data_IF_065133322972
#
_entry.id   IF_065133322972
#
_cell.length_a   1.000
_cell.length_b   1.000
_cell.length_c   1.000
_cell.angle_alpha   90.00
_cell.angle_beta   90.00
_cell.angle_gamma   90.00
#
_symmetry.space_group_name_H-M   'P 1'
#
loop_
_entity.id
_entity.type
_entity.pdbx_description
1 polymer ?
#
# COMPACT_ATOMS: atom_id res chain seq x y z
N UNK A 1 -66.67 -6.37 -26.11
CA UNK A 1 -65.77 -7.22 -26.55
C UNK A 1 -64.94 -7.03 -25.67
N UNK A 2 -64.55 -7.44 -24.21
CA UNK A 2 -63.73 -6.93 -22.98
C UNK A 2 -62.96 -7.88 -23.32
N UNK A 3 -61.60 -6.99 -23.19
CA UNK A 3 -60.06 -7.21 -23.78
C UNK A 3 -59.94 -8.03 -22.42
N UNK A 4 -59.28 -8.91 -22.44
CA UNK A 4 -58.63 -9.43 -21.16
C UNK A 4 -57.71 -9.04 -20.49
N UNK A 5 -57.11 -8.43 -19.65
CA UNK A 5 -56.29 -8.19 -18.55
C UNK A 5 -55.32 -9.28 -18.44
N UNK A 6 -54.37 -9.45 -19.13
CA UNK A 6 -53.04 -10.09 -19.05
C UNK A 6 -52.57 -9.79 -17.70
N UNK A 7 -52.58 -10.40 -16.68
CA UNK A 7 -51.66 -10.29 -15.17
C UNK A 7 -50.74 -10.88 -15.64
N UNK A 8 -49.64 -10.29 -15.62
CA UNK A 8 -48.42 -10.42 -15.60
C UNK A 8 -48.34 -11.24 -14.61
N UNK A 9 -48.21 -12.24 -14.10
CA UNK A 9 -47.25 -13.27 -13.06
C UNK A 9 -45.91 -13.26 -13.41
N UNK A 10 -45.26 -11.80 -13.05
CA UNK A 10 -43.94 -11.91 -12.85
C UNK A 10 -43.56 -12.61 -11.42
N UNK A 11 -43.01 -13.87 -11.61
CA UNK A 11 -42.75 -14.55 -10.00
C UNK A 11 -41.63 -13.24 -9.26
N UNK A 12 -41.71 -12.82 -8.71
CA UNK A 12 -41.50 -11.76 -7.89
C UNK A 12 -40.24 -12.82 -7.44
N UNK A 13 -39.17 -12.57 -7.98
CA UNK A 13 -37.52 -13.15 -7.57
C UNK A 13 -36.94 -11.95 -6.90
N UNK A 14 -36.33 -12.73 -5.57
CA UNK A 14 -35.99 -11.69 -4.64
C UNK A 14 -34.77 -12.35 -4.15
N UNK A 15 -33.27 -11.04 -4.79
CA UNK A 15 -31.85 -11.64 -5.33
C UNK A 15 -31.48 -11.83 -4.16
N UNK A 16 -30.77 -12.45 -4.28
CA UNK A 16 -30.21 -13.43 -2.94
C UNK A 16 -28.24 -12.68 -2.87
N UNK A 17 -27.75 -11.67 -2.87
CA UNK A 17 -26.18 -11.52 -2.50
C UNK A 17 -25.68 -12.16 -1.09
N UNK A 18 -24.45 -12.89 -2.17
CA UNK A 18 -23.82 -13.52 -1.03
C UNK A 18 -22.36 -12.55 -1.05
N UNK A 19 -21.49 -12.66 0.04
CA UNK A 19 -20.16 -12.58 0.33
C UNK A 19 -19.01 -13.29 1.08
N UNK A 20 -18.18 -13.70 0.43
CA UNK A 20 -17.97 -14.70 1.28
C UNK A 20 -15.82 -14.62 1.29
N UNK A 21 -15.01 -14.67 2.43
CA UNK A 21 -15.89 -14.59 3.55
C UNK A 21 -16.14 -13.24 4.25
N UNK A 22 -17.22 -13.17 4.95
CA UNK A 22 -17.79 -12.08 5.72
C UNK A 22 -16.93 -11.43 6.20
N UNK A 23 -15.71 -12.07 6.97
CA UNK A 23 -14.77 -11.17 7.32
C UNK A 23 -13.34 -11.99 7.14
N UNK A 24 -12.79 -11.13 7.11
CA UNK A 24 -11.24 -11.88 6.21
C UNK A 24 -10.04 -10.14 6.53
N UNK A 25 -9.13 -10.42 5.75
CA UNK A 25 -8.08 -9.12 6.54
C UNK A 25 -8.13 -8.45 5.06
N UNK A 26 -7.24 -7.31 5.00
CA UNK A 26 -7.79 -6.25 3.97
C UNK A 26 -7.00 -6.86 2.64
N UNK A 27 -5.91 -7.40 3.05
CA UNK A 27 -5.10 -8.28 1.82
C UNK A 27 -5.52 -9.39 1.22
N UNK A 28 -6.75 -9.92 1.74
CA UNK A 28 -7.22 -11.27 1.40
C UNK A 28 -8.37 -10.86 0.45
N UNK A 29 -8.72 -11.96 -0.59
CA UNK A 29 -9.72 -11.68 -1.47
C UNK A 29 -11.29 -12.51 -1.07
N UNK A 30 -12.30 -11.56 -1.49
CA UNK A 30 -13.25 -11.85 -1.25
C UNK A 30 -14.24 -12.60 -2.39
N UNK A 31 -15.47 -13.45 -2.56
CA UNK A 31 -16.35 -13.82 -3.67
C UNK A 31 -17.91 -12.98 -3.62
N UNK A 32 -17.94 -12.59 -4.58
CA UNK A 32 -19.53 -12.03 -4.66
C UNK A 32 -20.18 -12.85 -5.77
N UNK A 33 -21.44 -13.51 -5.22
CA UNK A 33 -22.30 -13.53 -6.25
C UNK A 33 -24.14 -13.61 -5.45
N UNK A 34 -24.59 -12.97 -6.55
CA UNK A 34 -25.64 -12.68 -7.03
C UNK A 34 -26.64 -13.47 -7.45
N UNK A 35 -27.84 -14.43 -6.76
CA UNK A 35 -28.46 -15.37 -7.74
C UNK A 35 -29.79 -14.83 -7.18
N UNK A 36 -30.58 -15.85 -7.97
CA UNK A 36 -32.44 -15.18 -7.96
C UNK A 36 -32.84 -13.91 -8.80
N UNK A 37 -31.98 -13.47 -9.57
CA UNK A 37 -32.32 -12.91 -10.70
C UNK A 37 -33.23 -12.83 -11.67
N UNK A 38 -33.88 -12.74 -12.72
CA UNK A 38 -34.46 -12.60 -13.81
C UNK A 38 -33.59 -12.64 -14.42
N UNK A 39 -32.95 -14.08 -15.50
CA UNK A 39 -32.09 -14.10 -16.78
C UNK A 39 -32.34 -12.79 -17.67
N UNK A 40 -30.83 -12.61 -18.08
CA UNK A 40 -30.45 -11.79 -18.90
C UNK A 40 -30.78 -10.15 -18.14
N UNK A 41 -30.55 -10.58 -16.45
CA UNK A 41 -31.03 -9.36 -16.25
C UNK A 41 -29.32 -8.16 -16.17
N UNK A 42 -30.11 -6.81 -16.25
CA UNK A 42 -28.58 -5.85 -16.30
C UNK A 42 -28.99 -5.48 -14.53
N UNK A 43 -27.80 -5.66 -14.21
CA UNK A 43 -27.41 -5.00 -12.67
C UNK A 43 -26.44 -4.37 -12.43
N UNK A 44 -25.94 -3.58 -11.33
CA UNK A 44 -25.35 -3.11 -11.14
C UNK A 44 -24.84 -3.21 -9.22
N UNK A 45 -23.50 -3.84 -9.67
CA UNK A 45 -22.69 -4.04 -8.29
C UNK A 45 -21.81 -2.77 -7.55
N UNK A 46 -22.43 -2.22 -6.40
CA UNK A 46 -21.92 -1.03 -5.89
C UNK A 46 -21.50 -1.57 -4.57
N UNK A 47 -20.11 -0.88 -4.23
CA UNK A 47 -19.16 -1.38 -3.04
C UNK A 47 -19.54 0.22 -2.50
N UNK A 48 -19.72 0.40 -1.38
CA UNK A 48 -19.62 1.38 -0.36
C UNK A 48 -18.63 1.60 0.77
N UNK A 49 -17.79 2.56 1.09
CA UNK A 49 -17.33 2.01 2.55
C UNK A 49 -17.01 3.98 3.08
N UNK A 50 -17.34 4.08 4.35
CA UNK A 50 -16.95 5.76 4.90
C UNK A 50 -15.42 5.61 5.46
N UNK A 51 -14.71 6.32 5.46
CA UNK A 51 -13.34 6.00 5.74
C UNK A 51 -13.46 6.89 7.25
N UNK A 52 -12.36 6.67 7.71
CA UNK A 52 -12.19 7.15 9.31
C UNK A 52 -11.84 8.80 9.49
N UNK A 53 -11.85 9.14 8.20
CA UNK A 53 -12.09 10.61 7.82
C UNK A 53 -12.97 11.33 7.43
N UNK A 54 -14.06 10.40 7.35
CA UNK A 54 -15.62 10.62 7.56
C UNK A 54 -16.22 10.66 5.94
N UNK A 55 -14.93 11.18 5.07
CA UNK A 55 -15.26 10.72 3.69
C UNK A 55 -15.94 9.27 2.81
N UNK A 56 -16.94 9.61 1.80
CA UNK A 56 -17.68 8.48 1.52
C UNK A 56 -16.57 7.79 -0.05
N UNK A 57 -16.42 6.48 -0.11
CA UNK A 57 -15.90 6.13 -1.41
C UNK A 57 -16.86 5.12 -1.65
N UNK A 58 -16.75 4.85 -3.38
CA UNK A 58 -17.16 4.08 -4.18
C UNK A 58 -16.77 3.13 -5.22
N UNK A 59 -16.56 1.97 -5.53
CA UNK A 59 -16.50 1.35 -6.61
C UNK A 59 -18.06 1.03 -7.05
N UNK A 60 -17.73 0.67 -8.58
CA UNK A 60 -19.55 -0.36 -9.38
C UNK A 60 -18.56 -0.76 -10.11
N UNK A 61 -19.61 -1.91 -10.71
CA UNK A 61 -19.44 -2.99 -12.18
C UNK A 61 -20.77 -3.34 -12.18
N UNK A 62 -21.00 -2.84 -14.05
CA UNK A 62 -22.16 -3.49 -14.29
C UNK A 62 -21.57 -4.70 -15.13
N UNK A 63 -23.23 -6.06 -14.63
CA UNK A 63 -23.07 -6.79 -15.13
C UNK A 63 -24.60 -7.25 -15.43
N UNK A 64 -24.34 -8.52 -16.11
CA UNK A 64 -25.71 -9.03 -17.10
C UNK A 64 -25.89 -10.54 -16.40
N UNK A 65 -26.93 -10.89 -15.53
CA UNK A 65 -27.18 -12.20 -15.14
C UNK A 65 -27.35 -13.50 -16.47
N UNK A 66 -27.12 -14.40 -15.78
CA UNK A 66 -26.34 -15.99 -16.88
C UNK A 66 -27.87 -15.66 -17.28
N UNK A 67 -28.25 -17.21 -17.71
CA UNK A 67 -29.24 -18.00 -18.08
C UNK A 67 -30.19 -18.61 -16.97
N UNK A 68 -29.26 -19.18 -15.35
CA UNK A 68 -30.10 -18.89 -14.35
C UNK A 68 -30.26 -17.95 -13.45
N UNK A 69 -30.16 -16.79 -13.80
CA UNK A 69 -30.51 -15.25 -13.41
C UNK A 69 -29.12 -15.23 -12.33
N UNK A 70 -28.03 -15.46 -12.53
CA UNK A 70 -27.03 -15.20 -11.28
C UNK A 70 -25.98 -14.00 -11.88
N UNK A 71 -25.19 -14.06 -11.28
CA UNK A 71 -24.04 -13.12 -11.64
C UNK A 71 -22.46 -13.28 -10.36
N UNK A 72 -21.33 -13.43 -10.51
CA UNK A 72 -20.27 -13.81 -9.97
C UNK A 72 -19.40 -13.26 -10.46
N UNK A 73 -18.56 -11.99 -9.07
CA UNK A 73 -17.88 -11.16 -9.56
C UNK A 73 -16.21 -11.72 -10.00
N UNK A 74 -16.25 -13.16 -9.53
CA UNK A 74 -14.68 -13.62 -9.42
C UNK A 74 -14.83 -14.00 -11.53
N UNK A 75 -15.84 -14.54 -11.89
CA UNK A 75 -15.79 -15.09 -13.41
C UNK A 75 -16.47 -13.90 -14.39
N UNK A 76 -17.41 -13.50 -13.61
CA UNK A 76 -18.09 -12.72 -14.91
C UNK A 76 -17.53 -11.30 -15.04
N UNK A 77 -17.63 -11.09 -16.63
CA UNK A 77 -16.99 -9.88 -17.10
C UNK A 77 -17.46 -8.50 -16.47
N UNK A 78 -16.91 -7.60 -15.70
CA UNK A 78 -17.65 -5.95 -15.88
C UNK A 78 -17.88 -5.43 -16.88
N UNK A 79 -18.83 -4.92 -17.45
CA UNK A 79 -19.03 -4.59 -18.96
C UNK A 79 -19.00 -3.11 -18.50
N UNK A 80 -18.70 -2.35 -17.54
CA UNK A 80 -18.64 -0.52 -17.20
C UNK A 80 -18.82 -0.22 -15.69
N UNK A 81 -18.26 0.71 -15.65
CA UNK A 81 -18.12 1.34 -14.41
C UNK A 81 -16.93 1.96 -13.59
N UNK A 82 -16.46 1.60 -12.44
CA UNK A 82 -15.31 1.98 -11.86
C UNK A 82 -13.98 1.30 -12.72
N UNK A 83 -14.23 0.02 -13.11
CA UNK A 83 -13.64 -0.89 -13.60
C UNK A 83 -14.39 -1.74 -14.66
N UNK A 84 -13.60 -2.36 -15.39
CA UNK A 84 -13.79 -3.27 -16.53
C UNK A 84 -12.77 -4.64 -16.72
N UNK A 85 -13.61 -6.08 -17.36
CA UNK A 85 -13.07 -7.20 -17.24
C UNK A 85 -13.46 -8.16 -16.11
N UNK A 86 -12.53 -9.25 -15.93
CA UNK A 86 -12.94 -10.39 -15.09
C UNK A 86 -11.94 -9.50 -13.71
N UNK A 87 -12.59 -8.93 -13.01
CA UNK A 87 -11.70 -8.15 -11.64
C UNK A 87 -12.46 -8.47 -10.17
N UNK A 88 -12.06 -9.93 -9.95
CA UNK A 88 -12.66 -10.23 -8.71
C UNK A 88 -12.76 -8.85 -7.33
N UNK A 89 -11.73 -8.12 -7.47
CA UNK A 89 -11.79 -7.29 -5.96
C UNK A 89 -11.84 -5.64 -7.12
N UNK A 90 -12.54 -5.84 -8.20
CA UNK A 90 -12.48 -4.08 -8.71
C UNK A 90 -13.55 -3.39 -7.85
N UNK A 91 -14.31 -3.78 -7.21
CA UNK A 91 -15.06 -3.29 -6.19
C UNK A 91 -14.45 -2.82 -4.58
N UNK A 92 -12.98 -2.70 -4.52
CA UNK A 92 -12.07 -2.64 -3.58
C UNK A 92 -11.42 -1.73 -4.22
N UNK A 93 -10.51 -2.02 -5.07
CA UNK A 93 -9.22 -1.17 -5.75
C UNK A 93 -9.80 -0.19 -6.40
N UNK A 94 -10.61 -0.19 -7.33
CA UNK A 94 -11.45 1.10 -8.26
C UNK A 94 -11.95 2.32 -7.62
N UNK A 95 -12.24 1.94 -5.82
CA UNK A 95 -12.69 2.75 -4.82
C UNK A 95 -12.47 4.04 -5.45
N UNK A 96 -13.47 5.58 -5.37
CA UNK A 96 -13.09 6.65 -5.60
C UNK A 96 -13.70 7.57 -4.65
N UNK A 97 -13.57 8.44 -4.44
CA UNK A 97 -14.50 9.08 -4.03
C UNK A 97 -15.47 9.29 -4.46
N UNK A 98 -16.85 9.44 -3.55
CA UNK A 98 -18.07 9.88 -3.99
C UNK A 98 -18.27 11.14 -4.65
N UNK A 99 -19.09 11.42 -5.83
CA UNK A 99 -19.71 12.66 -6.52
C UNK A 99 -19.51 14.13 -5.45
N UNK A 100 -19.34 15.03 -5.78
CA UNK A 100 -19.11 15.92 -4.79
C UNK A 100 -18.25 15.53 -3.53
N UNK A 101 -17.61 15.30 -3.61
CA UNK A 101 -16.56 14.85 -2.21
C UNK A 101 -15.18 16.09 -2.66
N UNK A 102 -14.40 16.73 -1.21
CA UNK A 102 -13.18 17.33 -1.60
C UNK A 102 -12.26 16.74 -2.47
N UNK A 103 -11.42 17.42 -3.31
CA UNK A 103 -10.28 17.22 -3.49
C UNK A 103 -9.31 16.99 -3.16
N UNK A 104 -8.26 15.89 -3.81
CA UNK A 104 -7.36 15.65 -3.39
C UNK A 104 -7.01 14.54 -2.05
N UNK A 105 -8.06 13.62 -2.07
CA UNK A 105 -8.66 12.74 -0.91
C UNK A 105 -7.42 11.16 -0.89
N UNK A 106 -7.10 11.01 0.28
CA UNK A 106 -6.01 9.72 0.04
C UNK A 106 -6.93 8.74 1.21
N UNK A 107 -7.42 7.94 0.73
CA UNK A 107 -7.91 6.79 1.88
C UNK A 107 -6.79 6.12 2.76
N UNK A 108 -6.89 6.70 3.99
CA UNK A 108 -5.61 5.90 4.56
C UNK A 108 -6.80 5.04 6.03
N UNK A 109 -5.66 4.12 6.56
CA UNK A 109 -6.79 3.59 7.76
C UNK A 109 -5.78 4.20 8.75
N UNK A 110 -6.79 4.78 9.63
CA UNK A 110 -5.82 5.17 11.41
C UNK A 110 -6.32 4.13 12.83
N UNK A 111 -7.52 4.10 12.79
CA UNK A 111 -8.12 3.14 13.37
C UNK A 111 -7.87 1.30 13.39
N UNK A 112 -6.66 0.79 13.15
CA UNK A 112 -6.43 -0.41 12.71
C UNK A 112 -7.31 -1.73 13.46
N UNK A 113 -7.91 -1.20 14.64
CA UNK A 113 -9.06 -2.09 14.90
C UNK A 113 -10.59 -2.18 14.73
N UNK A 114 -10.45 -1.27 14.40
CA UNK A 114 -11.83 -1.31 13.24
C UNK A 114 -11.38 -1.84 12.11
N UNK A 115 -12.36 -2.99 11.58
CA UNK A 115 -12.31 -3.05 10.20
C UNK A 115 -13.04 -1.86 8.87
N UNK A 116 -12.50 -2.09 8.17
CA UNK A 116 -12.53 -1.46 6.76
C UNK A 116 -14.35 -1.74 6.38
N UNK A 117 -15.03 -1.36 6.89
CA UNK A 117 -16.81 -1.92 6.44
C UNK A 117 -16.71 -1.56 5.04
N UNK A 118 -17.03 -2.38 4.25
CA UNK A 118 -17.93 -2.42 3.01
C UNK A 118 -19.39 -3.04 2.56
N UNK A 119 -20.11 -1.93 2.47
CA UNK A 119 -21.26 -2.07 2.04
C UNK A 119 -21.83 -2.19 0.62
N UNK A 120 -21.80 -3.87 0.20
CA UNK A 120 -21.83 -3.73 -1.17
C UNK A 120 -23.49 -4.18 -1.44
N UNK A 121 -24.33 -3.29 -2.71
CA UNK A 121 -25.10 -3.51 -2.95
C UNK A 121 -25.49 -3.91 -4.26
N UNK A 122 -26.84 -4.38 -4.61
CA UNK A 122 -27.33 -4.68 -6.07
C UNK A 122 -28.13 -3.80 -6.55
N UNK A 123 -28.19 -3.09 -7.56
CA UNK A 123 -29.26 -2.25 -8.18
C UNK A 123 -29.66 -2.82 -9.50
N UNK A 124 -30.85 -2.60 -9.89
CA UNK A 124 -31.03 -3.21 -10.92
C UNK A 124 -31.19 -2.23 -12.17
N UNK A 125 -30.56 -2.28 -13.67
CA UNK A 125 -30.65 -2.32 -14.43
C UNK A 125 -28.40 -1.47 -14.42
N UNK A 126 -28.38 -0.70 -15.11
CA UNK A 126 -26.86 -0.60 -15.85
C UNK A 126 -26.68 1.29 -15.05
N UNK A 127 -26.49 1.15 -13.59
CA UNK A 127 -26.76 2.71 -13.00
C UNK A 127 -25.37 2.83 -12.70
N UNK A 128 -24.71 4.44 -13.40
CA UNK A 128 -23.62 4.97 -12.62
C UNK A 128 -23.51 5.96 -12.07
N UNK A 129 -24.11 6.56 -10.98
CA UNK A 129 -24.75 7.42 -10.46
C UNK A 129 -26.18 7.73 -9.52
N UNK A 130 -26.23 7.88 -8.94
CA UNK A 130 -27.58 8.35 -7.30
C UNK A 130 -27.74 7.35 -6.65
N UNK A 131 -26.66 6.03 -6.77
CA UNK A 131 -27.16 5.24 -5.56
C UNK A 131 -27.61 5.41 -4.22
N UNK A 132 -27.49 7.00 -3.90
CA UNK A 132 -28.22 6.64 -2.49
C UNK A 132 -29.86 7.10 -2.52
N UNK A 133 -30.37 7.61 -3.87
CA UNK A 133 -32.12 7.63 -4.20
C UNK A 133 -32.47 6.31 -4.64
N UNK A 134 -31.59 5.25 -4.80
CA UNK A 134 -32.32 3.87 -5.30
C UNK A 134 -32.45 3.45 -4.06
N UNK A 135 -33.49 1.99 -4.12
CA UNK A 135 -33.28 1.10 -3.22
C UNK A 135 -33.11 0.25 -3.93
N UNK A 136 -31.94 -0.61 -3.33
CA UNK A 136 -30.83 -1.88 -3.86
C UNK A 136 -32.49 -3.58 -3.37
N UNK A 137 -31.52 -3.76 -4.87
CA UNK A 137 -32.41 -5.21 -4.60
C UNK A 137 -32.10 -6.34 -3.26
N UNK A 138 -30.68 -5.72 -3.11
CA UNK A 138 -30.14 -6.85 -2.19
C UNK A 138 -28.74 -5.87 -1.78
N UNK A 139 -28.30 -6.07 -0.13
CA UNK A 139 -27.44 -5.46 0.64
C UNK A 139 -26.70 -6.35 1.41
N UNK A 140 -25.18 -6.40 1.50
CA UNK A 140 -24.60 -7.18 2.26
C UNK A 140 -23.49 -5.88 2.79
N UNK A 141 -22.86 -6.52 4.04
CA UNK A 141 -21.76 -5.79 4.64
C UNK A 141 -20.77 -6.86 4.69
N UNK A 142 -19.37 -6.61 4.01
CA UNK A 142 -17.84 -7.26 4.45
C UNK A 142 -17.16 -6.30 5.00
N UNK A 143 -16.55 -7.11 5.61
CA UNK A 143 -15.66 -6.44 6.99
C UNK A 143 -14.32 -6.96 6.64
N UNK A 144 -13.37 -6.07 6.31
CA UNK A 144 -11.77 -5.62 5.95
C UNK A 144 -10.75 -5.53 6.85
N UNK A 145 -10.02 -6.61 7.90
CA UNK A 145 -9.05 -6.26 8.90
C UNK A 145 -8.06 -5.85 8.73
N UNK A 146 -7.15 -4.93 9.37
CA UNK A 146 -6.12 -4.95 9.54
C UNK A 146 -5.29 -5.67 9.89
N UNK A 147 -5.22 -6.32 10.89
CA UNK A 147 -5.07 -6.91 12.11
C UNK A 147 -5.23 -8.19 12.12
N UNK A 148 -5.10 -9.42 12.35
CA UNK A 148 -5.37 -10.69 12.10
C UNK A 148 -5.91 -11.15 13.58
N UNK A 149 -6.61 -11.80 14.11
CA UNK A 149 -7.11 -12.18 15.36
C UNK A 149 -6.09 -12.75 16.50
N UNK A 150 -5.84 -12.08 17.34
CA UNK A 150 -4.52 -12.62 18.13
C UNK A 150 -3.25 -11.47 18.13
N UNK A 151 -3.38 -10.65 17.14
CA UNK A 151 -2.25 -10.10 17.31
C UNK A 151 -1.78 -8.92 17.81
N UNK A 152 -0.84 -8.97 18.96
CA UNK A 152 -0.82 -7.75 19.93
C UNK A 152 -0.06 -6.66 19.23
N UNK A 153 -0.57 -5.33 19.70
CA UNK A 153 0.12 -3.83 19.86
C UNK A 153 0.18 -3.56 20.34
N UNK A 154 1.69 -3.17 21.05
CA UNK A 154 2.79 -2.52 22.09
C UNK A 154 3.13 -1.26 21.39
N UNK A 155 2.82 -0.44 22.24
CA UNK A 155 3.28 0.75 21.98
C UNK A 155 4.66 1.10 22.64
N UNK A 156 5.63 1.20 22.07
CA UNK A 156 6.92 1.27 22.37
C UNK A 156 7.43 2.68 22.62
N UNK A 157 7.65 2.94 23.84
CA UNK A 157 7.92 4.59 24.60
C UNK A 157 9.09 4.51 25.54
N UNK A 158 10.38 3.39 25.02
CA UNK A 158 11.23 2.85 25.24
C UNK A 158 12.27 4.52 24.76
N UNK A 159 12.75 5.14 25.94
CA UNK A 159 13.60 6.82 25.24
C UNK A 159 12.62 7.79 25.04
N UNK A 160 13.71 8.23 23.95
CA UNK A 160 12.84 9.03 22.97
C UNK A 160 12.18 8.19 21.82
N UNK A 161 11.93 7.33 22.08
CA UNK A 161 11.78 6.26 20.55
C UNK A 161 10.08 6.13 20.49
N UNK A 162 9.50 6.63 19.49
CA UNK A 162 8.19 6.54 18.94
C UNK A 162 7.62 5.68 17.76
N UNK A 163 7.01 4.18 18.40
CA UNK A 163 6.96 3.79 17.94
C UNK A 163 6.01 2.45 18.37
N UNK A 164 4.93 1.76 17.17
CA UNK A 164 4.32 0.32 17.61
C UNK A 164 4.81 -0.21 16.83
N UNK A 165 5.21 -1.89 18.12
CA UNK A 165 5.45 -2.91 18.23
C UNK A 165 4.20 -4.28 17.63
N UNK A 166 4.21 -4.65 16.89
CA UNK A 166 2.89 -5.81 16.24
C UNK A 166 3.84 -6.96 16.29
N UNK A 167 3.19 -8.12 17.28
CA UNK A 167 3.18 -9.46 17.63
C UNK A 167 2.29 -10.45 17.28
N UNK A 168 2.97 -11.48 16.34
CA UNK A 168 1.83 -12.76 16.25
C UNK A 168 1.61 -13.13 17.49
N UNK A 169 0.25 -13.56 17.08
CA UNK A 169 -0.26 -14.83 18.49
C UNK A 169 0.57 -15.99 17.93
N UNK A 170 0.78 -16.54 19.64
CA UNK A 170 1.46 -17.75 19.77
C UNK A 170 2.73 -17.28 20.78
N UNK A 171 3.42 -17.84 20.92
CA UNK A 171 4.98 -18.35 21.95
C UNK A 171 6.22 -17.43 21.40
N UNK A 172 6.61 -17.34 19.48
CA UNK A 172 7.77 -16.51 19.29
C UNK A 172 8.49 -17.27 20.01
N UNK A 173 9.96 -17.44 18.91
CA UNK A 173 9.91 -15.89 19.17
C UNK A 173 10.19 -15.67 17.46
N UNK A 174 9.55 -14.40 16.59
CA UNK A 174 9.94 -13.77 15.80
C UNK A 174 10.35 -13.28 14.43
N UNK A 175 10.63 -13.44 13.72
CA UNK A 175 11.51 -12.14 12.51
C UNK A 175 11.13 -10.80 12.69
N UNK A 176 12.22 -10.32 12.99
CA UNK A 176 11.45 -9.00 13.00
C UNK A 176 11.32 -8.39 11.92
N UNK A 177 10.71 -6.75 11.58
CA UNK A 177 10.62 -5.73 10.70
C UNK A 177 10.62 -4.91 11.14
N UNK A 178 11.55 -3.78 11.02
CA UNK A 178 11.43 -2.37 11.51
C UNK A 178 11.00 -2.32 10.04
N UNK A 179 9.86 -1.43 10.18
CA UNK A 179 8.63 -0.53 9.02
C UNK A 179 8.74 0.61 9.21
N UNK A 180 8.84 1.90 8.12
CA UNK A 180 9.53 2.73 7.76
C UNK A 180 8.52 3.72 6.59
N UNK A 181 7.88 4.51 7.25
CA UNK A 181 7.01 5.37 6.13
C UNK A 181 7.54 6.28 5.29
N UNK A 182 7.19 7.06 4.41
CA UNK A 182 7.77 8.15 4.04
C UNK A 182 7.51 9.14 4.54
N UNK A 183 7.62 10.67 4.14
CA UNK A 183 7.17 12.09 4.29
C UNK A 183 5.46 11.82 4.78
N UNK A 184 5.13 12.79 5.74
CA UNK A 184 3.77 12.72 6.15
C UNK A 184 3.21 13.21 7.42
N UNK A 185 4.64 12.38 8.26
CA UNK A 185 4.29 12.90 9.41
C UNK A 185 3.33 11.57 10.52
N UNK A 186 3.55 11.67 11.72
CA UNK A 186 3.06 10.90 12.40
C UNK A 186 3.16 9.16 12.23
N UNK A 187 2.42 8.41 12.82
CA UNK A 187 2.81 7.04 13.02
C UNK A 187 1.55 6.18 12.00
N UNK A 188 1.99 5.53 11.13
CA UNK A 188 1.69 4.87 10.24
C UNK A 188 1.56 3.14 10.59
N UNK A 189 0.58 2.57 10.86
CA UNK A 189 0.58 1.15 11.42
C UNK A 189 0.35 -0.14 10.59
N UNK A 190 -0.91 0.60 10.13
CA UNK A 190 -1.30 -0.73 8.87
C UNK A 190 -0.70 -1.48 8.45
N UNK A 191 0.48 -1.26 7.78
CA UNK A 191 1.98 -2.35 7.34
C UNK A 191 2.08 -3.02 8.23
N UNK A 192 2.64 -2.29 9.37
CA UNK A 192 2.86 -3.07 10.56
C UNK A 192 2.36 -4.36 10.83
N UNK A 193 0.94 -4.09 10.93
CA UNK A 193 -0.20 -4.54 11.72
C UNK A 193 -0.54 -5.79 10.88
N UNK A 194 -0.46 -5.67 9.21
CA UNK A 194 -0.89 -6.68 8.06
C UNK A 194 0.61 -7.80 8.39
N UNK A 195 1.78 -6.97 8.45
CA UNK A 195 3.04 -8.10 8.32
C UNK A 195 3.00 -9.06 9.62
N UNK A 196 2.29 -8.30 11.33
CA UNK A 196 2.11 -9.30 11.82
C UNK A 196 1.04 -10.11 11.62
N UNK A 197 0.38 -10.22 11.27
CA UNK A 197 -1.16 -10.82 10.83
C UNK A 197 -0.02 -11.82 10.04
N UNK A 198 0.98 -12.03 8.91
CA UNK A 198 1.77 -12.75 8.08
C UNK A 198 2.76 -13.26 9.17
N UNK A 199 3.29 -13.29 10.51
CA UNK A 199 3.69 -14.06 10.94
C UNK A 199 5.34 -13.44 11.38
N UNK A 200 5.32 -11.63 11.43
CA UNK A 200 6.51 -11.15 11.58
C UNK A 200 6.36 -10.02 12.63
N UNK A 201 7.44 -10.13 13.60
CA UNK A 201 7.09 -9.19 14.71
C UNK A 201 7.47 -7.83 13.91
N UNK A 202 6.62 -6.95 14.06
CA UNK A 202 6.95 -5.55 12.82
C UNK A 202 6.50 -4.45 13.54
N UNK A 203 7.61 -3.50 13.80
CA UNK A 203 7.62 -2.15 14.15
C UNK A 203 7.53 -1.12 13.76
N UNK A 204 6.18 -0.50 13.55
CA UNK A 204 6.35 0.93 12.96
C UNK A 204 6.20 1.58 13.47
N UNK A 205 7.49 2.50 12.67
CA UNK A 205 8.49 3.75 13.93
C UNK A 205 8.07 5.19 13.17
N UNK A 206 7.71 5.49 14.10
CA UNK A 206 7.47 7.25 14.13
C UNK A 206 8.70 8.43 13.88
N UNK A 207 8.61 8.97 13.15
CA UNK A 207 9.95 9.75 12.89
C UNK A 207 9.52 11.18 12.01
N UNK A 208 10.83 12.23 12.82
CA UNK A 208 10.26 13.51 12.14
C UNK A 208 11.76 14.21 11.11
N UNK A 209 11.67 15.28 10.69
CA UNK A 209 13.01 15.90 10.10
C UNK A 209 14.02 16.01 11.26
N UNK A 210 13.87 15.88 12.26
CA UNK A 210 15.25 16.30 12.82
C UNK A 210 15.39 15.00 13.78
N UNK A 211 15.14 13.94 13.02
CA UNK A 211 15.39 12.58 13.50
C UNK A 211 16.99 12.15 12.81
N UNK A 212 17.31 12.25 13.86
CA UNK A 212 19.47 11.66 12.83
C UNK A 212 19.60 9.97 12.78
N UNK A 213 20.48 8.97 12.45
CA UNK A 213 20.77 8.23 12.57
C UNK A 213 20.76 6.97 13.62
N UNK A 214 21.05 7.97 14.81
CA UNK A 214 21.04 7.19 16.10
C UNK A 214 19.54 6.95 16.45
N UNK A 215 18.90 7.72 16.08
CA UNK A 215 17.48 6.83 16.78
C UNK A 215 17.06 5.81 15.76
N UNK A 216 17.12 5.63 14.65
CA UNK A 216 17.19 4.24 13.67
C UNK A 216 17.67 3.32 14.51
N UNK A 217 18.83 3.78 14.66
CA UNK A 217 20.00 3.03 14.98
C UNK A 217 19.68 2.00 16.54
N UNK A 218 18.81 2.73 17.66
CA UNK A 218 18.23 2.96 18.73
C UNK A 218 16.99 2.32 18.49
N UNK A 219 15.80 2.57 17.71
CA UNK A 219 15.10 1.61 17.30
C UNK A 219 15.12 -0.12 16.44
N UNK A 220 16.05 -0.22 15.94
CA UNK A 220 16.46 -1.09 15.85
C UNK A 220 16.87 -2.13 16.76
N UNK A 221 17.72 -1.70 17.60
CA UNK A 221 18.32 -2.41 18.62
C UNK A 221 17.08 -2.93 19.86
N UNK A 222 16.47 -1.60 20.04
CA UNK A 222 14.92 -2.00 20.57
C UNK A 222 14.23 -3.28 20.18
N UNK A 223 14.03 -3.00 18.57
CA UNK A 223 13.33 -4.65 17.97
C UNK A 223 13.88 -5.64 18.52
N UNK A 224 15.64 -5.72 17.85
CA UNK A 224 16.45 -6.87 18.28
C UNK A 224 16.18 -7.37 19.41
N UNK A 225 16.34 -6.68 20.37
CA UNK A 225 16.50 -6.96 21.87
C UNK A 225 15.36 -7.44 22.66
N UNK A 226 14.48 -7.15 21.95
CA UNK A 226 12.66 -7.55 22.37
C UNK A 226 12.69 -9.63 22.63
N UNK A 227 12.05 -9.74 23.66
CA UNK A 227 12.03 -11.27 23.66
C UNK A 227 11.59 -11.82 23.16
N UNK A 228 10.52 -11.17 22.25
CA UNK A 228 9.49 -12.07 21.34
C UNK A 228 9.75 -12.05 19.85
N UNK A 229 11.27 -11.38 19.28
CA UNK A 229 11.64 -11.33 18.30
C UNK A 229 13.07 -12.15 18.51
N UNK A 230 13.39 -12.95 17.11
CA UNK A 230 14.57 -13.62 16.71
C UNK A 230 15.87 -13.23 16.71
N UNK A 231 16.28 -12.53 17.52
CA UNK A 231 17.58 -12.21 17.53
C UNK A 231 18.66 -12.62 16.73
N UNK A 232 18.60 -11.10 15.55
CA UNK A 232 19.66 -11.29 14.75
C UNK A 232 19.09 -11.35 13.35
N UNK A 233 17.36 -11.52 13.46
CA UNK A 233 16.72 -11.91 12.24
C UNK A 233 16.06 -10.87 11.84
N UNK A 234 16.28 -9.74 11.42
CA UNK A 234 15.93 -8.22 11.18
C UNK A 234 15.73 -8.08 9.69
N UNK A 235 14.72 -7.39 9.44
CA UNK A 235 14.71 -6.75 7.85
C UNK A 235 14.16 -5.56 8.35
N UNK A 236 14.59 -4.65 7.59
CA UNK A 236 14.07 -3.28 7.15
C UNK A 236 13.28 -3.25 6.29
N UNK A 237 12.10 -2.42 6.35
CA UNK A 237 11.29 -2.82 5.17
C UNK A 237 10.92 -0.71 5.27
N UNK A 238 10.95 -0.37 3.87
CA UNK A 238 11.14 1.46 3.38
C UNK A 238 9.99 1.94 2.63
N UNK A 239 9.29 2.74 2.39
CA UNK A 239 8.53 3.36 1.40
C UNK A 239 8.67 4.78 1.50
N UNK A 240 9.15 5.37 0.48
CA UNK A 240 9.91 6.26 -0.06
C UNK A 240 10.49 6.95 0.65
N UNK A 241 10.90 8.29 1.29
CA UNK A 241 11.55 8.61 2.34
C UNK A 241 12.87 7.51 3.19
N UNK A 242 11.34 6.68 3.80
CA UNK A 242 11.79 4.95 4.45
C UNK A 242 12.70 4.09 4.00
N UNK A 243 12.50 4.55 2.46
CA UNK A 243 13.66 3.17 1.28
C UNK A 243 14.97 4.04 1.65
N UNK A 244 14.90 5.43 1.48
CA UNK A 244 16.21 5.59 1.52
C UNK A 244 16.85 6.18 2.92
N UNK A 245 16.16 6.42 3.76
CA UNK A 245 16.64 6.24 5.05
C UNK A 245 17.02 4.64 5.01
N UNK A 246 16.50 3.62 4.71
CA UNK A 246 17.16 2.02 4.80
C UNK A 246 18.26 1.92 3.85
N UNK A 247 18.08 2.44 3.30
CA UNK A 247 19.52 2.45 1.94
C UNK A 247 20.36 2.99 2.83
N UNK A 248 20.62 4.32 3.14
CA UNK A 248 21.75 4.61 4.00
C UNK A 248 22.26 4.11 5.09
N UNK A 249 21.06 3.69 5.82
CA UNK A 249 21.14 2.99 7.31
C UNK A 249 22.14 1.49 6.77
N UNK A 250 21.41 0.89 5.86
CA UNK A 250 21.92 -0.90 5.61
C UNK A 250 23.61 -0.31 5.06
N UNK A 251 23.91 0.63 4.53
CA UNK A 251 25.34 1.08 3.81
C UNK A 251 26.24 1.28 4.67
N UNK A 252 25.76 2.43 5.79
CA UNK A 252 26.58 3.20 6.43
C UNK A 252 26.37 2.92 8.31
N UNK A 253 25.42 2.27 8.55
CA UNK A 253 25.26 2.57 9.87
C UNK A 253 26.42 1.03 10.15
N UNK A 254 27.12 1.38 11.43
CA UNK A 254 27.46 -0.21 12.05
C UNK A 254 26.71 -0.94 12.87
N UNK A 255 25.39 -0.06 13.27
CA UNK A 255 24.64 -0.95 14.43
C UNK A 255 23.26 -1.69 13.74
N UNK A 256 22.54 -1.23 12.77
CA UNK A 256 21.70 -1.52 11.84
C UNK A 256 22.50 -2.87 11.10
N UNK A 257 21.87 -3.94 11.34
CA UNK A 257 23.34 -4.97 10.39
C UNK A 257 21.67 -6.05 9.96
N UNK A 258 20.73 -5.73 8.69
CA UNK A 258 19.52 -6.68 8.59
C UNK A 258 20.26 -7.56 7.65
N UNK A 259 18.88 -8.55 8.15
CA UNK A 259 19.66 -9.82 6.91
C UNK A 259 18.86 -9.71 5.89
N UNK A 260 17.96 -8.78 5.57
CA UNK A 260 17.40 -8.20 3.72
C UNK A 260 16.90 -6.85 4.34
N UNK A 261 16.63 -5.82 3.08
CA UNK A 261 16.06 -5.08 3.19
C UNK A 261 14.84 -4.70 2.24
N UNK A 262 13.69 -4.21 2.24
CA UNK A 262 12.85 -4.28 0.51
C UNK A 262 12.51 -2.62 1.03
N UNK A 263 12.89 -1.99 -0.07
CA UNK A 263 12.89 -0.70 -0.49
C UNK A 263 11.44 -0.67 -1.83
N UNK A 264 10.75 -0.01 -1.12
CA UNK A 264 9.41 0.53 -2.29
C UNK A 264 9.29 2.14 -2.58
N UNK A 265 9.74 2.20 -4.04
CA UNK A 265 9.90 3.24 -4.88
C UNK A 265 10.63 4.58 -3.58
N UNK A 266 12.03 3.92 -3.61
CA UNK A 266 12.58 4.32 -3.12
C UNK A 266 14.14 5.34 -3.98
N UNK A 267 15.01 5.88 -3.24
CA UNK A 267 16.30 6.33 -4.31
C UNK A 267 17.49 6.34 -3.53
N UNK A 268 18.00 6.26 -3.94
CA UNK A 268 19.86 6.48 -3.49
C UNK A 268 20.43 7.69 -3.57
N UNK A 269 19.36 8.78 -4.44
CA UNK A 269 20.14 10.08 -4.66
C UNK A 269 19.58 11.23 -2.90
N UNK A 270 19.88 10.23 -1.97
CA UNK A 270 20.12 11.03 -0.44
C UNK A 270 21.22 11.32 -0.16
N UNK A 271 21.52 12.55 0.05
CA UNK A 271 23.17 13.07 0.53
C UNK A 271 23.41 11.93 2.06
N UNK A 272 24.74 11.52 1.72
CA UNK A 272 24.99 10.28 3.35
C UNK A 272 25.33 11.63 4.24
N UNK A 273 26.09 12.61 3.93
CA UNK A 273 26.39 12.93 5.45
C UNK A 273 25.60 14.52 6.06
N UNK A 274 24.18 14.98 5.50
CA UNK A 274 23.13 15.28 6.00
C UNK A 274 22.41 14.67 6.74
N UNK A 275 21.85 15.47 7.68
CA UNK A 275 21.25 15.06 8.78
C UNK A 275 19.70 15.09 7.69
N UNK A 276 18.19 14.66 8.24
CA UNK A 276 17.12 14.69 7.67
C UNK A 276 16.99 16.38 7.59
N UNK A 277 16.89 17.10 8.23
CA UNK A 277 16.83 18.25 8.36
C UNK A 277 17.55 19.29 7.14
N UNK A 278 18.82 18.75 6.95
CA UNK A 278 19.72 19.16 6.02
C UNK A 278 19.32 18.92 4.74
N UNK A 279 18.73 17.77 4.92
CA UNK A 279 17.99 17.06 3.09
C UNK A 279 17.16 17.90 3.35
N UNK A 280 15.74 18.03 3.59
CA UNK A 280 14.74 19.12 3.58
C UNK A 280 14.80 20.66 3.60
N UNK A 281 16.34 21.49 4.15
CA UNK A 281 16.63 22.25 3.66
C UNK A 281 16.95 22.46 2.12
N UNK A 282 17.75 20.99 1.69
CA UNK A 282 18.58 21.40 0.37
C UNK A 282 17.21 21.23 -1.00
N UNK A 283 16.48 20.21 -0.22
CA UNK A 283 14.98 20.05 -1.52
C UNK A 283 14.33 21.48 -1.62
N UNK A 284 13.95 22.44 -0.51
CA UNK A 284 13.69 23.97 -0.38
C UNK A 284 14.97 25.04 -0.81
N UNK A 285 15.97 24.76 -0.83
CA UNK A 285 16.51 24.91 -1.55
C UNK A 285 16.57 25.21 -3.02
N UNK A 286 16.22 24.34 -3.13
CA UNK A 286 15.80 23.95 -5.02
C UNK A 286 14.67 23.80 -5.59
N UNK A 287 13.91 24.43 -4.65
CA UNK A 287 12.16 24.57 -5.24
C UNK A 287 11.66 24.73 -6.16
N UNK A 288 12.53 25.58 -7.18
CA UNK A 288 12.50 25.96 -8.54
C UNK A 288 12.76 24.70 -9.17
N UNK A 289 13.27 23.91 -9.40
CA UNK A 289 13.04 22.43 -9.61
C UNK A 289 11.80 21.75 -9.60
N UNK A 290 10.78 22.12 -8.70
CA UNK A 290 9.46 21.22 -8.75
C UNK A 290 8.88 21.67 -10.23
N UNK A 291 8.06 20.56 -10.49
CA UNK A 291 7.38 20.75 -11.94
C UNK A 291 5.91 20.92 -11.77
N UNK A 292 5.19 21.28 -12.12
CA UNK A 292 3.83 21.43 -11.83
C UNK A 292 2.87 20.99 -13.82
N UNK A 293 2.47 20.02 -13.16
CA UNK A 293 1.42 19.51 -15.33
C UNK A 293 0.27 20.85 -15.01
N UNK A 294 -0.47 20.64 -16.24
CA UNK A 294 -1.68 21.49 -16.42
C UNK A 294 -3.16 21.43 -15.79
N UNK A 295 -2.91 20.40 -14.57
CA UNK A 295 -4.04 20.09 -13.80
C UNK A 295 -3.36 21.04 -12.63
N UNK A 296 -2.11 21.88 -12.09
CA UNK A 296 -1.89 22.03 -10.84
C UNK A 296 -1.54 21.02 -10.26
N UNK A 297 -0.95 19.91 -10.19
CA UNK A 297 0.06 19.05 -9.31
C UNK A 297 1.35 18.90 -9.85
N UNK A 298 1.79 18.74 -8.22
CA UNK A 298 3.28 19.25 -8.46
C UNK A 298 3.55 17.90 -8.21
N UNK A 299 5.34 17.69 -9.02
CA UNK A 299 5.90 16.56 -9.72
C UNK A 299 7.12 17.15 -8.66
N UNK A 300 7.97 16.19 -8.19
CA UNK A 300 8.57 16.05 -6.86
C UNK A 300 10.16 16.11 -7.83
N UNK A 301 9.88 14.25 -8.90
CA UNK A 301 10.82 13.45 -9.57
C UNK A 301 11.94 14.79 -9.71
N UNK A 302 11.74 15.86 -10.64
CA UNK A 302 13.01 16.47 -10.87
C UNK A 302 13.47 17.66 -9.62
N UNK A 303 12.81 18.07 -8.92
CA UNK A 303 13.75 18.21 -7.62
C UNK A 303 14.62 16.96 -6.91
N UNK A 304 14.00 15.72 -7.08
CA UNK A 304 14.55 14.90 -6.57
C UNK A 304 16.24 14.49 -7.34
N UNK A 305 15.92 14.39 -8.97
CA UNK A 305 16.79 14.13 -9.60
C UNK A 305 17.85 15.10 -9.43
N UNK A 306 17.80 16.83 -8.93
CA UNK A 306 18.43 17.53 -8.76
C UNK A 306 19.46 17.44 -7.20
N UNK A 307 18.76 16.91 -6.62
CA UNK A 307 19.74 16.77 -5.07
C UNK A 307 20.58 16.40 -5.62
N UNK A 308 21.81 16.04 -5.02
CA UNK A 308 23.39 16.46 -5.58
C UNK A 308 23.87 15.76 -6.62
N UNK A 309 25.44 16.00 -7.39
CA UNK A 309 26.16 15.82 -8.10
C UNK A 309 26.83 14.35 -7.66
N UNK A 310 27.18 13.86 -8.64
CA UNK A 310 27.80 12.21 -8.09
C UNK A 310 28.41 12.01 -7.16
N UNK A 311 28.73 12.66 -6.19
CA UNK A 311 29.54 12.19 -5.04
C UNK A 311 29.08 12.45 -4.01
N UNK A 312 27.90 12.12 -3.85
CA UNK A 312 27.14 12.40 -2.36
C UNK A 312 25.86 11.48 -2.32
N UNK A 313 25.58 10.34 -2.83
CA UNK A 313 24.66 9.57 -3.17
C UNK A 313 24.97 8.42 -2.28
N UNK A 314 24.26 7.82 -1.37
CA UNK A 314 23.79 6.61 -0.57
C UNK A 314 24.55 5.31 -1.79
N UNK A 315 26.66 5.02 -1.64
CA UNK A 315 27.13 3.72 -2.16
C UNK A 315 26.10 2.70 -1.64
N UNK A 316 25.09 2.03 -2.33
CA UNK A 316 24.55 0.52 -2.39
C UNK A 316 25.49 -0.08 -2.60
N UNK A 317 26.55 -0.60 -3.08
CA UNK A 317 27.59 -1.12 -3.75
C UNK A 317 28.13 -1.56 -1.94
N UNK A 318 27.81 -0.70 -1.00
CA UNK A 318 28.22 -1.26 0.47
C UNK A 318 27.19 -2.13 1.09
N UNK A 319 26.26 -2.68 0.54
CA UNK A 319 25.05 -3.43 1.39
C UNK A 319 25.45 -5.05 1.02
N UNK A 320 25.54 -5.64 2.23
CA UNK A 320 25.90 -6.80 1.99
C UNK A 320 24.84 -8.04 2.40
N UNK A 321 22.99 -7.64 2.44
CA UNK A 321 22.39 -8.43 2.65
C UNK A 321 21.44 -8.23 1.12
N UNK A 322 20.70 -9.30 1.25
CA UNK A 322 19.83 -8.90 0.27
C UNK A 322 18.81 -7.98 0.29
N UNK A 323 18.83 -7.49 -0.96
CA UNK A 323 17.50 -5.97 -0.85
C UNK A 323 16.67 -6.23 -2.24
N UNK A 324 15.84 -6.13 -1.52
CA UNK A 324 14.07 -5.59 -2.71
C UNK A 324 14.04 -4.55 -3.19
N UNK A 325 14.22 -3.64 -4.27
CA UNK A 325 13.61 -2.80 -4.84
C UNK A 325 12.40 -2.82 -5.79
N UNK A 326 10.78 -1.91 -5.24
CA UNK A 326 9.48 -2.88 -5.67
C UNK A 326 9.34 -0.91 -6.05
N UNK A 327 9.05 -0.91 -7.52
CA UNK A 327 9.70 0.46 -7.98
C UNK A 327 8.04 0.36 -9.25
N UNK A 328 7.28 1.55 -9.32
CA UNK A 328 6.54 1.95 -10.60
C UNK A 328 7.39 2.96 -11.19
N UNK A 329 7.02 2.81 -13.16
CA UNK A 329 7.54 3.45 -14.12
C UNK A 329 7.16 4.65 -14.42
N UNK A 330 6.01 4.50 -13.73
CA UNK A 330 4.66 5.88 -13.73
C UNK A 330 5.05 6.54 -11.95
N UNK A 331 6.06 6.45 -11.79
CA UNK A 331 6.31 7.13 -10.21
C UNK A 331 6.53 8.49 -10.51
N UNK A 332 6.14 9.82 -10.01
CA UNK A 332 6.13 11.41 -9.96
C UNK A 332 6.56 11.65 -8.91
N UNK A 333 7.06 11.11 -7.97
CA UNK A 333 7.84 11.51 -6.93
C UNK A 333 9.59 11.29 -7.03
N UNK A 334 9.91 10.37 -7.00
CA UNK A 334 11.43 9.93 -6.88
C UNK A 334 11.89 9.01 -8.29
N UNK A 335 12.82 9.27 -8.75
CA UNK A 335 13.57 9.39 -10.20
C UNK A 335 13.74 7.49 -9.53
N UNK A 336 13.22 6.41 -9.53
CA UNK A 336 13.00 5.04 -9.24
C UNK A 336 13.52 4.22 -10.25
N UNK A 337 13.13 4.63 -11.61
CA UNK A 337 14.28 3.71 -12.93
C UNK A 337 14.99 4.35 -12.58
N UNK A 338 15.71 5.72 -13.28
CA UNK A 338 17.02 5.79 -13.08
C UNK A 338 17.73 5.16 -11.63
N UNK A 339 17.27 5.71 -10.39
CA UNK A 339 17.96 5.07 -9.06
C UNK A 339 18.05 3.36 -9.22
N UNK A 340 17.20 3.05 -9.77
CA UNK A 340 17.30 1.64 -9.49
C UNK A 340 18.03 0.51 -11.31
N UNK A 341 18.94 1.58 -12.28
CA UNK A 341 19.60 1.05 -12.43
C UNK A 341 21.02 1.64 -12.34
N UNK A 342 20.98 2.89 -11.35
CA UNK A 342 22.69 3.17 -11.02
C UNK A 342 22.98 2.17 -9.71
N UNK A 343 21.89 2.03 -8.71
CA UNK A 343 22.27 0.97 -7.45
C UNK A 343 22.34 -0.13 -8.43
N UNK A 344 21.68 -0.87 -9.72
CA UNK A 344 22.78 -2.21 -9.97
C UNK A 344 24.11 -1.95 -10.51
N UNK A 345 24.17 -1.17 -11.06
CA UNK A 345 25.82 -0.56 -11.49
C UNK A 345 27.00 -0.62 -10.21
N UNK A 346 26.15 0.20 -9.60
CA UNK A 346 26.97 0.25 -8.21
C UNK A 346 27.23 -1.32 -7.36
N UNK A 347 26.06 -1.80 -7.32
CA UNK A 347 26.08 -3.03 -6.61
C UNK A 347 27.14 -4.47 -7.23
N UNK A 348 26.77 -4.35 -9.29
CA UNK A 348 27.75 -5.26 -9.90
C UNK A 348 29.24 -4.44 -9.60
N UNK A 349 29.65 -3.19 -9.97
CA UNK A 349 30.77 -2.81 -9.41
C UNK A 349 31.66 -3.38 -7.79
N UNK A 350 30.68 -3.67 -7.34
CA UNK A 350 31.14 -4.24 -5.97
C UNK A 350 31.13 -5.58 -5.48
N UNK A 351 30.77 -6.50 -6.84
CA UNK A 351 30.17 -7.97 -6.63
C UNK A 351 29.44 -8.47 -5.70
N UNK A 352 28.23 -7.39 -5.59
CA UNK A 352 27.02 -7.45 -5.00
C UNK A 352 25.95 -7.74 -5.54
N UNK A 353 26.22 -7.75 -6.90
CA UNK A 353 24.55 -7.86 -7.48
C UNK A 353 23.69 -9.17 -7.62
N UNK A 354 24.13 -10.19 -6.92
CA UNK A 354 23.37 -11.24 -6.58
C UNK A 354 22.37 -10.86 -5.41
N UNK A 355 22.21 -10.20 -4.92
CA UNK A 355 22.00 -9.70 -3.34
C UNK A 355 20.46 -8.98 -4.15
N UNK A 356 20.72 -8.28 -5.20
CA UNK A 356 19.66 -7.29 -5.78
C UNK A 356 18.73 -7.84 -6.50
N UNK A 357 17.30 -8.02 -5.78
CA UNK A 357 16.00 -8.10 -7.04
C UNK A 357 15.60 -6.76 -6.98
N UNK A 358 14.87 -6.60 -8.30
CA UNK A 358 14.51 -5.68 -8.73
C UNK A 358 12.81 -5.41 -9.32
N UNK A 359 11.85 -5.30 -9.16
CA UNK A 359 10.12 -5.32 -9.30
C UNK A 359 10.17 -3.94 -9.85
N UNK A 360 10.16 -3.97 -11.41
CA UNK A 360 9.66 -2.59 -11.46
C UNK A 360 8.14 -3.08 -12.55
N UNK A 361 7.10 -2.37 -12.04
CA UNK A 361 5.76 -2.46 -12.46
C UNK A 361 5.27 -1.40 -14.11
N UNK A 362 5.06 -1.43 -14.70
CA UNK A 362 4.14 -0.50 -15.40
C UNK A 362 3.24 0.17 -15.38
N UNK A 363 2.83 1.13 -15.64
CA UNK A 363 2.01 2.35 -15.12
C UNK A 363 1.65 2.37 -13.87
N UNK A 364 2.16 2.03 -12.93
CA UNK A 364 2.60 2.39 -11.47
C UNK A 364 3.18 3.17 -10.72
N UNK A 365 2.40 4.07 -9.95
CA UNK A 365 2.89 5.34 -9.17
C UNK A 365 3.60 4.89 -8.08
N UNK A 366 4.25 5.78 -7.65
CA UNK A 366 4.66 6.74 -6.04
C UNK A 366 4.15 5.85 -4.80
N UNK A 367 3.24 5.93 -4.49
CA UNK A 367 2.29 4.94 -3.23
C UNK A 367 1.92 3.38 -3.60
N UNK A 368 2.87 2.73 -3.63
CA UNK A 368 2.55 0.95 -3.53
C UNK A 368 2.32 0.56 -2.25
N UNK A 369 1.02 0.80 -1.72
CA UNK A 369 0.18 0.03 -0.66
C UNK A 369 -0.15 -1.38 -1.09
N UNK A 370 -0.23 -1.68 0.75
CA UNK A 370 -0.82 -2.89 1.21
C UNK A 370 -2.31 -3.55 -0.92
N UNK A 371 -2.11 -4.78 -0.69
CA UNK A 371 -3.27 -4.73 -1.29
C UNK A 371 -4.73 -4.13 -1.24
N UNK A 372 -5.39 -4.47 -3.00
CA UNK A 372 -6.77 -3.70 -2.67
C UNK A 372 -6.83 -2.25 -2.10
N UNK A 373 -5.95 -1.61 -1.35
CA UNK A 373 -6.17 0.06 -1.29
C UNK A 373 -6.22 0.62 -2.58
N UNK A 374 -7.11 1.59 -2.57
CA UNK A 374 -7.66 2.44 -3.42
C UNK A 374 -6.57 3.21 -4.70
N UNK A 375 -6.47 2.76 -6.19
CA UNK A 375 -5.19 4.03 -6.22
C UNK A 375 -5.21 5.29 -6.45
N UNK A 376 -4.85 6.38 -5.84
CA UNK A 376 -4.44 7.58 -5.88
C UNK A 376 -3.47 8.22 -6.35
N UNK A 377 -3.94 8.72 -8.11
CA UNK A 377 -3.00 9.31 -8.66
C UNK A 377 -2.32 10.62 -8.11
N UNK A 378 -3.29 11.54 -7.48
CA UNK A 378 -2.77 13.06 -6.82
C UNK A 378 -3.50 13.00 -5.87
N UNK A 379 -3.15 13.62 -4.68
CA UNK A 379 -3.48 14.21 -3.70
C UNK A 379 -2.87 15.25 -3.01
N UNK A 380 -3.90 15.71 -1.61
CA UNK A 380 -3.38 16.99 -0.95
C UNK A 380 -2.23 16.49 0.11
N UNK A 381 -0.70 17.42 0.08
CA UNK A 381 0.33 17.17 0.30
C UNK A 381 0.78 18.52 1.21
N UNK A 382 0.72 18.21 2.61
CA UNK A 382 1.26 19.62 3.37
C UNK A 382 3.01 20.01 2.59
N UNK A 383 3.15 20.49 1.98
CA UNK A 383 5.13 21.45 2.62
C UNK A 383 5.04 21.77 3.39
N UNK A 384 5.88 21.17 4.23
CA UNK A 384 6.12 21.54 5.75
C UNK A 384 6.90 22.71 5.04
N UNK A 385 7.82 23.09 4.72
CA UNK A 385 8.93 24.22 4.79
C UNK A 385 7.75 25.61 3.82
N UNK A 386 6.73 25.54 3.51
CA UNK A 386 5.71 26.40 3.10
C UNK A 386 4.56 26.64 3.77
N UNK A 387 4.07 25.60 4.53
CA UNK A 387 3.35 25.39 5.58
C UNK A 387 1.63 25.76 4.33
N UNK A 388 1.90 25.30 2.77
CA UNK A 388 1.10 25.41 2.16
C UNK A 388 0.49 23.62 2.01
N UNK A 389 -0.48 23.63 1.37
CA UNK A 389 -1.25 22.74 0.87
C UNK A 389 -1.09 22.54 -0.47
N UNK A 390 -0.27 21.40 -1.45
CA UNK A 390 -0.62 21.35 -2.82
C UNK A 390 -1.14 20.45 -2.72
N UNK A 391 -1.36 20.13 -4.56
CA UNK A 391 -1.79 18.70 -4.57
C UNK A 391 -0.55 17.86 -5.27
N UNK A 392 0.11 16.72 -4.69
CA UNK A 392 1.25 15.95 -5.08
C UNK A 392 0.65 14.84 -6.33
N UNK A 393 1.25 14.53 -7.27
CA UNK A 393 0.97 13.89 -8.43
C UNK A 393 1.64 12.54 -7.93
N UNK A 394 1.72 11.60 -7.54
CA UNK A 394 2.03 10.76 -7.31
C UNK A 394 2.33 9.60 -8.73
N UNK A 395 1.73 9.76 -9.40
CA UNK A 395 1.46 8.65 -10.69
C UNK A 395 0.80 7.63 -10.73
N UNK A 396 0.69 6.79 -12.27
CA UNK A 396 0.28 5.20 -11.74
C UNK A 396 -1.37 5.01 -12.40
N UNK A 397 -1.78 4.29 -13.29
CA UNK A 397 -2.62 4.18 -13.47
C UNK A 397 -3.70 3.05 -12.28
N UNK A 398 -5.02 3.51 -12.54
CA UNK A 398 -5.85 2.50 -11.54
C UNK A 398 -5.30 0.80 -11.52
N UNK A 399 -5.77 0.07 -12.76
CA UNK A 399 -5.69 -1.09 -12.99
C UNK A 399 -4.09 -1.33 -12.69
N UNK A 400 -3.53 -1.19 -13.61
CA UNK A 400 -1.94 -1.87 -13.31
C UNK A 400 -1.45 -1.31 -12.38
N UNK A 401 -1.78 -0.09 -11.28
CA UNK A 401 -1.26 0.36 -9.82
C UNK A 401 -1.79 -0.65 -8.92
N UNK A 402 -3.23 -1.56 -9.01
CA UNK A 402 -3.50 -2.39 -8.14
C UNK A 402 -3.12 -3.48 -8.51
N UNK A 403 -3.01 -3.75 -9.77
CA UNK A 403 -1.92 -5.26 -9.51
C UNK A 403 -0.50 -5.15 -8.89
N UNK A 404 0.45 -4.29 -8.98
CA UNK A 404 1.42 -3.74 -8.22
C UNK A 404 1.13 -3.68 -6.75
N UNK A 405 0.12 -3.28 -6.84
CA UNK A 405 -0.02 -3.60 -5.13
C UNK A 405 -0.01 -4.77 -4.57
N UNK A 406 -0.76 -5.90 -5.54
CA UNK A 406 -1.23 -7.13 -5.25
C UNK A 406 0.02 -8.07 -4.95
N UNK A 407 0.70 -8.24 -6.16
CA UNK A 407 2.15 -8.59 -6.91
C UNK A 407 3.04 -8.57 -5.60
N UNK A 408 3.20 -7.45 -5.67
CA UNK A 408 4.57 -6.86 -4.61
C UNK A 408 4.27 -7.37 -3.40
N UNK A 409 2.92 -7.08 -2.70
CA UNK A 409 3.08 -7.63 -1.21
C UNK A 409 3.47 -9.22 -1.15
N UNK A 410 2.57 -9.99 -2.48
CA UNK A 410 3.23 -11.40 -2.22
C UNK A 410 4.06 -11.53 -2.34
N UNK A 411 5.40 -11.14 -3.35
CA UNK A 411 6.64 -10.95 -3.24
C UNK A 411 7.60 -10.49 -2.02
N UNK A 412 6.88 -9.21 -1.62
CA UNK A 412 7.74 -8.88 -0.69
C UNK A 412 7.60 -9.55 0.97
N UNK A 413 6.05 -10.51 0.99
CA UNK A 413 6.15 -11.69 2.08
C UNK A 413 7.03 -12.61 1.96
N UNK A 414 7.01 -13.23 0.67
CA UNK A 414 8.08 -14.31 -0.11
C UNK A 414 9.28 -13.88 0.47
N UNK A 415 10.32 -12.97 -0.04
CA UNK A 415 11.53 -12.65 -0.23
C UNK A 415 11.75 -12.03 1.71
N UNK A 416 10.60 -11.71 2.67
CA UNK A 416 11.12 -11.68 3.84
C UNK A 416 11.40 -13.07 4.50
N UNK A 417 9.86 -13.61 4.34
CA UNK A 417 9.92 -15.22 4.48
C UNK A 417 11.37 -15.88 4.39
N UNK A 418 11.65 -15.95 3.06
CA UNK A 418 13.11 -16.42 2.35
C UNK A 418 14.14 -16.11 3.39
N UNK A 419 14.47 -14.73 2.99
CA UNK A 419 15.70 -14.01 4.21
C UNK A 419 15.51 -14.20 5.21
N UNK A 420 14.40 -14.26 6.66
CA UNK A 420 14.39 -14.17 7.73
C UNK A 420 14.11 -15.69 8.17
N UNK A 421 14.35 -17.10 7.26
CA UNK A 421 13.76 -18.24 8.23
C UNK A 421 15.21 -19.09 7.70
N UNK A 422 15.95 -18.44 7.07
CA UNK A 422 17.38 -19.71 6.96
C UNK A 422 17.88 -19.29 7.86
N UNK A 423 18.69 -20.63 8.69
CA UNK A 423 19.41 -20.67 9.37
C UNK A 423 20.30 -19.81 9.11
N UNK A 424 21.29 -18.80 9.92
CA UNK A 424 22.04 -17.92 9.79
C UNK A 424 23.71 -18.93 9.22
N UNK A 425 23.43 -18.95 8.32
CA UNK A 425 24.70 -19.75 7.57
C UNK A 425 26.54 -19.21 8.46
N UNK A 426 26.93 -19.34 9.37
CA UNK A 426 28.01 -19.53 10.11
C UNK A 426 28.93 -19.63 9.13
N UNK A 427 29.70 -18.88 8.49
CA UNK A 427 30.67 -18.99 7.35
C UNK A 427 31.55 -18.72 8.45
N UNK A 428 32.30 -19.93 9.35
CA UNK A 428 33.50 -20.32 9.75
C UNK A 428 34.49 -20.63 8.92
N UNK A 429 34.75 -19.18 8.57
CA UNK A 429 36.74 -19.02 8.01
C UNK A 429 37.63 -20.18 8.82
N UNK A 430 38.22 -21.02 8.28
CA UNK A 430 38.99 -21.73 8.75
C UNK A 430 40.35 -21.06 8.53
#
# INVERSE_FOLDING_TARGET
LLAPLSVSTQKRTCPLLSVQPVRGLVDEKFQIAVTNLPPNQKVTLHSLHQSDDKDFWEAFGHYVSDEHGSVTGFKDECLGGTYDGTEPMGLLWSMRPIPGSRHGLRLRKRDIFRPMEVCISVYSGHLSQGFSQQTPLATSVTERWYVAPGVKRVNIREEEIRGTLFLPPGFGPYPGVLDLWGTGGGLVEYRSALLASHGFASMALEYTQDTDASYFEKAYQILNNHPMVKKDHLAVLGLSLGSAITLSMASYSKVIKPQCCVCISGSHLMPVEKSLSELFELMKSNEDKLCVNEDNQVIYRNLILSLPCQSAKVDVGRIKCPLLLVNGDDDQTFPVVESAEDMAMMMEKAGNRHLLEILMYPDTGHLIEPPYSPHFRATNYKLEWKNERIVMLWGGQTKPHAYAQEDAWKKILAFLWQHLSAPVSTVTSF
#
